data_IF_909035513897
#
_entry.id   IF_909035513897
#
_cell.length_a   1.000
_cell.length_b   1.000
_cell.length_c   1.000
_cell.angle_alpha   90.00
_cell.angle_beta   90.00
_cell.angle_gamma   90.00
#
_symmetry.space_group_name_H-M   'P 1'
#
loop_
_entity.id
_entity.type
_entity.pdbx_description
1 polymer ?
#
# COMPACT_ATOMS: atom_id res chain seq x y z
N UNK A 1 -1.13 15.64 17.64
CA UNK A 1 -0.62 14.66 16.93
C UNK A 1 0.33 15.17 16.05
N UNK A 2 0.97 14.48 15.36
CA UNK A 2 2.28 14.98 14.12
C UNK A 2 1.05 14.79 12.97
N UNK A 3 1.13 15.95 12.10
CA UNK A 3 0.49 15.76 10.70
C UNK A 3 1.08 14.78 9.95
N UNK A 4 0.26 13.95 9.20
CA UNK A 4 0.38 13.46 8.22
C UNK A 4 1.16 13.90 6.63
N UNK A 5 2.91 13.26 6.86
CA UNK A 5 3.59 14.08 6.06
C UNK A 5 2.90 13.60 4.68
N UNK A 6 2.10 12.44 4.28
CA UNK A 6 1.73 11.93 3.18
C UNK A 6 0.88 13.24 2.33
N UNK A 7 0.00 13.78 3.48
CA UNK A 7 -0.94 15.15 2.78
C UNK A 7 0.11 16.26 2.35
N UNK A 8 1.03 16.62 3.59
CA UNK A 8 1.44 18.05 3.32
C UNK A 8 2.59 17.28 1.72
N UNK A 9 3.12 16.27 1.02
CA UNK A 9 3.76 16.11 -0.13
C UNK A 9 2.69 16.14 -0.82
N UNK A 10 1.54 15.48 -1.11
CA UNK A 10 0.37 15.43 -2.05
C UNK A 10 0.33 17.15 -1.96
N UNK A 11 -0.47 17.44 -0.98
CA UNK A 11 -0.80 18.95 -1.20
C UNK A 11 0.42 19.63 -1.78
N UNK A 12 1.64 19.92 -1.90
CA UNK A 12 2.67 20.03 -2.57
C UNK A 12 3.06 19.64 -4.06
N UNK A 13 1.98 18.89 -4.30
CA UNK A 13 2.58 18.50 -5.31
C UNK A 13 3.73 17.39 -5.77
N UNK A 14 4.21 16.95 -5.08
CA UNK A 14 5.60 16.11 -4.65
C UNK A 14 4.95 14.36 -4.62
N UNK A 15 5.69 14.21 -5.74
CA UNK A 15 5.30 12.75 -5.99
C UNK A 15 5.86 11.96 -4.14
N UNK A 16 5.23 10.61 -4.24
CA UNK A 16 5.61 9.77 -2.76
C UNK A 16 5.53 8.80 -3.15
N UNK A 17 7.05 8.23 -2.36
CA UNK A 17 7.30 7.16 -2.43
C UNK A 17 7.09 6.05 -1.49
N UNK A 18 6.71 4.88 -1.53
CA UNK A 18 6.18 4.14 -0.51
C UNK A 18 6.98 2.42 -0.48
N UNK A 19 7.41 1.99 0.33
CA UNK A 19 7.93 0.34 0.43
C UNK A 19 7.24 -0.28 1.08
N UNK A 20 7.21 -1.87 0.29
CA UNK A 20 6.39 -2.46 1.00
C UNK A 20 7.26 -3.53 1.77
N UNK A 21 6.37 -4.15 2.57
CA UNK A 21 7.00 -5.25 3.66
C UNK A 21 6.05 -6.53 3.96
N UNK A 22 6.47 -7.31 3.82
CA UNK A 22 5.69 -8.88 3.64
C UNK A 22 6.33 -9.76 4.32
N UNK A 23 7.85 -9.39 5.28
CA UNK A 23 8.30 -10.05 5.96
C UNK A 23 8.10 -9.80 7.41
N UNK A 24 7.33 -11.07 7.55
CA UNK A 24 7.28 -10.35 9.62
C UNK A 24 8.58 -10.52 10.29
N UNK A 25 9.13 -9.49 10.21
CA UNK A 25 10.21 -9.46 11.15
C UNK A 25 10.45 -7.20 11.52
N UNK A 26 10.94 -7.27 12.43
CA UNK A 26 11.33 -5.89 12.92
C UNK A 26 12.22 -5.55 12.12
N UNK A 27 13.47 -6.60 12.60
CA UNK A 27 14.92 -5.57 11.95
C UNK A 27 14.78 -5.67 10.37
N UNK A 28 14.06 -6.21 9.28
CA UNK A 28 14.04 -6.19 7.99
C UNK A 28 13.03 -5.23 7.84
N UNK A 29 12.01 -4.86 8.72
CA UNK A 29 11.04 -3.60 8.84
C UNK A 29 12.37 -2.37 9.01
N UNK A 30 13.09 -2.12 9.95
CA UNK A 30 14.04 -1.20 10.17
C UNK A 30 15.20 -0.93 8.91
N UNK A 31 15.48 -2.14 8.43
CA UNK A 31 16.26 -1.80 7.18
C UNK A 31 15.39 -0.95 6.07
N UNK A 32 14.32 -1.49 5.60
CA UNK A 32 13.21 -1.02 4.86
C UNK A 32 13.25 0.67 5.27
N UNK A 33 12.90 0.53 6.64
CA UNK A 33 12.79 2.02 6.58
C UNK A 33 13.79 2.99 6.86
N UNK A 34 15.02 2.48 7.03
CA UNK A 34 16.33 3.66 6.74
C UNK A 34 16.84 3.79 5.46
N UNK A 35 15.94 3.32 4.36
CA UNK A 35 16.02 3.38 2.77
C UNK A 35 15.93 4.51 2.30
N UNK A 36 14.76 5.90 3.26
CA UNK A 36 14.76 6.92 2.86
C UNK A 36 13.16 6.94 2.12
N UNK A 37 12.05 6.22 2.05
CA UNK A 37 11.00 5.57 1.66
C UNK A 37 9.96 7.06 2.49
N UNK A 38 9.05 7.74 2.15
CA UNK A 38 7.84 8.72 2.88
C UNK A 38 7.12 8.20 3.56
N UNK A 39 7.05 7.10 2.85
CA UNK A 39 6.10 5.59 3.71
C UNK A 39 6.40 4.33 3.43
N UNK A 40 5.83 3.58 4.85
CA UNK A 40 5.99 2.00 4.39
C UNK A 40 5.05 1.32 4.69
N UNK A 41 4.43 0.84 3.85
CA UNK A 41 3.00 -0.78 4.16
C UNK A 41 3.71 -1.59 4.44
N UNK A 42 3.15 -2.63 5.43
CA UNK A 42 3.39 -3.75 6.44
C UNK A 42 2.14 -4.14 5.54
N UNK A 43 2.46 -5.27 4.86
CA UNK A 43 1.04 -6.33 4.34
C UNK A 43 1.18 -7.02 5.07
N UNK A 44 -0.67 -6.98 5.77
CA UNK A 44 -1.01 -8.09 6.79
C UNK A 44 -2.27 -8.93 5.88
N UNK A 45 -2.31 -8.99 4.26
CA UNK A 45 -3.27 -9.64 3.76
C UNK A 45 -1.92 -10.38 2.72
N UNK A 46 -1.19 -10.52 2.92
CA UNK A 46 -0.47 -11.47 1.83
C UNK A 46 1.06 -11.51 2.54
N UNK A 47 1.46 -11.16 3.21
CA UNK A 47 2.69 -10.88 3.84
C UNK A 47 2.61 -12.44 4.90
N UNK A 48 3.90 -12.67 5.10
CA UNK A 48 4.02 -14.31 5.61
C UNK A 48 4.28 -13.50 7.02
N UNK A 49 3.18 -12.66 7.83
CA UNK A 49 2.93 -12.20 9.20
C UNK A 49 1.42 -11.57 9.42
N UNK A 50 1.13 -11.51 11.23
CA UNK A 50 0.22 -11.86 11.08
C UNK A 50 -0.20 -9.92 12.13
N UNK A 51 -1.17 -10.14 12.76
CA UNK A 51 -1.41 -8.58 13.57
C UNK A 51 -0.11 -8.61 14.87
N UNK A 52 0.43 -9.99 15.47
CA UNK A 52 1.41 -10.14 16.36
C UNK A 52 2.90 -9.28 15.65
N UNK A 53 3.23 -9.62 14.59
CA UNK A 53 4.08 -8.93 13.64
C UNK A 53 4.17 -7.10 13.76
N UNK A 54 3.05 -6.58 13.70
CA UNK A 54 3.19 -5.40 13.06
C UNK A 54 2.96 -4.37 14.41
N UNK A 55 3.01 -4.67 15.70
CA UNK A 55 3.25 -3.93 16.50
C UNK A 55 5.12 -3.98 16.70
N UNK A 56 5.94 -5.00 16.46
CA UNK A 56 7.34 -4.99 17.00
C UNK A 56 7.76 -3.74 15.70
N UNK A 57 7.47 -4.80 14.34
CA UNK A 57 7.71 -3.48 13.32
C UNK A 57 7.38 -2.26 12.99
N UNK A 58 6.78 -1.65 13.34
CA UNK A 58 5.79 -0.43 13.66
C UNK A 58 7.11 0.00 14.82
N UNK A 59 7.60 -0.05 15.68
CA UNK A 59 8.25 0.05 16.62
C UNK A 59 9.63 0.56 16.48
N UNK A 60 9.87 -0.39 15.47
CA UNK A 60 11.14 -0.80 14.73
C UNK A 60 11.45 0.32 14.28
N UNK A 61 10.50 1.14 12.68
CA UNK A 61 10.74 2.14 11.97
C UNK A 61 10.16 3.28 12.61
N UNK A 62 10.09 3.45 13.90
CA UNK A 62 8.78 4.37 14.51
C UNK A 62 10.14 5.97 14.33
N UNK A 63 11.53 5.66 14.55
CA UNK A 63 12.14 6.62 14.20
C UNK A 63 12.56 6.87 13.00
N UNK A 64 12.63 6.22 11.84
CA UNK A 64 13.01 6.68 10.42
C UNK A 64 12.56 7.90 10.14
N UNK A 65 11.44 8.16 10.39
CA UNK A 65 10.53 9.89 10.40
C UNK A 65 9.47 9.25 8.51
N UNK A 66 9.65 8.10 8.24
CA UNK A 66 8.71 7.42 7.39
C UNK A 66 7.28 7.30 7.82
N UNK A 67 6.08 7.69 6.72
CA UNK A 67 4.43 7.51 7.45
C UNK A 67 4.44 6.23 7.31
N UNK A 68 4.23 5.01 8.86
CA UNK A 68 3.62 3.98 8.67
C UNK A 68 2.06 3.17 8.28
N UNK A 69 2.27 2.61 7.03
CA UNK A 69 0.82 2.30 6.81
C UNK A 69 0.67 0.74 7.15
N UNK A 70 -0.53 -0.06 7.01
CA UNK A 70 -1.11 -1.01 6.52
C UNK A 70 -1.67 -1.68 5.47
N UNK A 71 -1.62 -2.66 4.63
CA UNK A 71 -2.42 -2.93 3.88
C UNK A 71 -3.60 -4.20 5.25
N UNK A 72 -4.53 -4.16 5.17
CA UNK A 72 -5.42 -5.25 5.48
C UNK A 72 -5.84 -6.23 5.32
N UNK A 73 -6.48 -7.60 6.17
CA UNK A 73 -6.68 -8.77 5.00
C UNK A 73 -7.89 -8.61 3.91
N UNK A 74 -8.75 -7.57 4.80
CA UNK A 74 -10.13 -7.39 4.47
C UNK A 74 -10.84 -6.22 5.07
N UNK A 75 -12.17 -6.37 4.84
CA UNK A 75 -12.93 -4.72 5.31
C UNK A 75 -12.86 -5.07 6.54
N UNK A 76 -12.58 -5.64 7.45
CA UNK A 76 -12.62 -6.44 9.00
C UNK A 76 -12.33 -4.94 9.97
N UNK A 77 -13.22 -4.81 10.64
CA UNK A 77 -13.00 -3.61 11.99
C UNK A 77 -12.41 -3.86 12.36
N UNK A 78 -12.13 -5.21 13.14
CA UNK A 78 -11.16 -5.68 14.14
C UNK A 78 -9.47 -5.23 12.76
N UNK A 79 -9.03 -5.85 12.55
CA UNK A 79 -7.97 -5.58 11.70
C UNK A 79 -7.91 -4.04 11.54
N UNK A 80 -8.68 -3.66 10.99
CA UNK A 80 -8.79 -2.20 10.77
C UNK A 80 -8.13 -1.40 11.98
N UNK A 81 -8.92 -1.39 12.83
CA UNK A 81 -9.06 -0.99 13.97
C UNK A 81 -7.57 -1.44 15.06
N UNK A 82 -7.44 -2.51 15.17
CA UNK A 82 -5.69 -2.88 15.56
C UNK A 82 -4.67 -2.07 15.12
N UNK A 83 -4.68 -2.34 13.73
CA UNK A 83 -3.53 -1.42 12.64
C UNK A 83 -3.71 0.10 13.10
N UNK A 84 -4.34 0.58 13.18
CA UNK A 84 -4.52 1.84 13.41
C UNK A 84 -3.65 2.08 15.19
N UNK A 85 -4.37 1.44 16.06
CA UNK A 85 -4.01 1.46 17.58
C UNK A 85 -2.70 1.22 17.86
N UNK A 86 -2.23 0.65 16.90
CA UNK A 86 -0.63 -0.10 17.30
C UNK A 86 0.45 1.10 16.12
N UNK A 87 -0.77 2.30 15.44
CA UNK A 87 0.04 3.47 15.09
C UNK A 87 0.20 3.29 13.27
N UNK A 88 -0.59 2.48 12.94
CA UNK A 88 -0.76 3.29 11.13
C UNK A 88 -1.34 4.17 11.08
N UNK A 89 -0.94 5.10 10.09
CA UNK A 89 -1.33 6.76 9.40
C UNK A 89 -2.02 6.48 8.13
N UNK A 90 -2.21 5.03 7.51
CA UNK A 90 -2.79 5.19 6.66
C UNK A 90 -3.38 3.51 6.39
N UNK A 91 -4.29 3.62 5.80
CA UNK A 91 -5.11 1.57 5.68
C UNK A 91 -5.48 1.82 4.45
N UNK A 92 -4.92 0.19 3.43
CA UNK A 92 -5.06 0.54 2.53
C UNK A 92 -5.78 -0.75 2.73
N UNK A 93 -7.10 -0.85 2.16
CA UNK A 93 -8.58 -2.09 2.24
C UNK A 93 -8.43 -2.50 0.93
N UNK A 94 -8.16 -3.86 0.79
CA UNK A 94 -8.53 -4.24 -0.87
C UNK A 94 -9.49 -4.70 -1.34
N UNK A 95 -9.63 -5.33 -2.47
CA UNK A 95 -11.02 -5.95 -2.46
C UNK A 95 -12.12 -4.90 -2.97
N UNK A 96 -12.37 -3.33 -2.28
CA UNK A 96 -13.25 -2.33 -2.86
C UNK A 96 -14.16 -1.99 -4.15
N UNK A 97 -15.01 -2.63 -3.87
CA UNK A 97 -16.08 -2.94 -5.26
C UNK A 97 -17.30 -2.18 -5.95
N UNK A 98 -17.48 -1.07 -4.47
CA UNK A 98 -19.12 -0.37 -4.44
C UNK A 98 -18.50 0.89 -3.51
N UNK A 99 -19.42 2.14 -3.96
CA UNK A 99 -19.37 2.98 -2.66
C UNK A 99 -20.00 3.02 -1.34
N UNK A 100 -20.84 1.67 -1.25
CA UNK A 100 -21.47 1.31 -0.07
C UNK A 100 -20.22 0.57 0.71
N UNK A 101 -19.14 -0.29 0.21
CA UNK A 101 -18.18 -0.97 0.52
C UNK A 101 -17.01 -0.13 0.94
N UNK A 102 -16.74 1.28 0.16
CA UNK A 102 -16.34 2.24 0.51
C UNK A 102 -16.15 3.03 1.63
N UNK A 103 -18.00 3.88 2.07
CA UNK A 103 -18.53 3.75 3.11
C UNK A 103 -18.10 3.12 4.38
N UNK A 104 -18.08 2.05 4.12
CA UNK A 104 -18.18 0.76 5.28
C UNK A 104 -16.88 0.89 5.81
N UNK A 105 -15.99 0.79 5.21
CA UNK A 105 -14.86 0.61 5.25
C UNK A 105 -14.04 1.76 5.86
N UNK A 106 -14.55 3.28 4.94
CA UNK A 106 -14.20 4.41 6.20
C UNK A 106 -14.39 4.43 7.47
N UNK A 107 -16.05 3.74 7.69
CA UNK A 107 -16.65 3.96 9.14
C UNK A 107 -15.90 3.07 10.10
N UNK A 108 -15.15 2.27 9.59
CA UNK A 108 -14.33 1.53 10.37
C UNK A 108 -13.18 2.08 11.02
N UNK A 109 -12.43 3.53 9.95
CA UNK A 109 -11.25 4.31 10.32
C UNK A 109 -11.56 5.53 10.98
N UNK A 110 -13.12 6.38 11.10
CA UNK A 110 -13.54 7.07 11.96
C UNK A 110 -13.80 7.04 12.94
N UNK A 111 -12.96 7.74 14.67
CA UNK A 111 -14.28 7.97 15.48
C UNK A 111 -15.19 8.74 15.45
N UNK A 112 -16.80 8.19 16.01
CA UNK A 112 -17.25 9.12 15.89
C UNK A 112 -17.61 10.99 16.38
N UNK A 113 -18.20 11.76 15.32
CA UNK A 113 -19.83 11.47 14.84
C UNK A 113 -19.21 11.32 13.19
N UNK A 114 -17.93 10.81 12.59
CA UNK A 114 -17.61 10.61 11.65
C UNK A 114 -17.74 9.40 11.21
N UNK A 115 -17.71 8.22 11.90
CA UNK A 115 -17.83 6.44 12.05
C UNK A 115 -18.15 6.27 12.98
N UNK A 116 -17.68 4.78 13.38
CA UNK A 116 -17.69 3.85 14.09
C UNK A 116 -16.89 2.99 14.94
N UNK A 117 -15.61 3.73 14.59
CA UNK A 117 -14.70 3.20 15.39
C UNK A 117 -14.38 3.19 16.43
N UNK A 118 -14.31 2.08 17.33
CA UNK A 118 -14.04 2.26 19.03
C UNK A 118 -13.05 2.57 19.72
N UNK A 119 -12.85 3.51 20.45
CA UNK A 119 -11.98 4.11 21.23
C UNK A 119 -11.27 3.73 22.08
N UNK A 120 -9.90 3.14 21.38
CA UNK A 120 -9.29 2.24 22.47
C UNK A 120 -7.55 2.72 21.84
N UNK A 121 -6.97 3.21 21.72
CA UNK A 121 -6.03 3.47 20.77
C UNK A 121 -4.61 3.48 21.92
N UNK A 122 -4.53 2.26 22.53
CA UNK A 122 -3.81 1.83 23.80
C UNK A 122 -2.24 2.31 23.33
N UNK A 123 -1.45 1.66 22.28
CA UNK A 123 -0.11 2.42 21.75
C UNK A 123 0.04 3.06 21.22
N UNK A 124 -0.50 3.37 20.42
CA UNK A 124 -0.51 5.28 19.52
C UNK A 124 -0.41 6.23 20.44
N UNK A 125 -1.37 6.04 21.38
CA UNK A 125 -1.60 7.43 22.68
C UNK A 125 -0.33 7.62 23.55
N UNK A 126 0.59 6.64 23.41
CA UNK A 126 1.44 6.78 24.04
C UNK A 126 2.14 8.01 23.81
N UNK A 127 2.74 7.67 22.61
CA UNK A 127 3.87 8.56 21.79
C UNK A 127 2.84 10.17 21.37
N UNK A 128 1.42 9.79 21.22
CA UNK A 128 0.43 10.87 20.76
C UNK A 128 -0.76 11.34 21.61
N UNK A 129 -0.71 11.90 22.49
CA UNK A 129 -1.33 11.90 23.86
C UNK A 129 -2.69 12.76 23.04
N UNK A 130 -2.67 13.28 21.95
CA UNK A 130 -4.45 13.79 21.61
C UNK A 130 -4.51 13.60 20.28
N UNK A 131 -4.07 12.15 19.86
CA UNK A 131 -4.44 11.02 18.79
C UNK A 131 -6.11 10.92 18.50
N UNK A 132 -6.71 11.20 19.63
CA UNK A 132 -8.18 10.90 20.03
C UNK A 132 -8.84 11.68 19.10
N UNK A 133 -8.23 13.42 18.98
CA UNK A 133 -9.13 14.44 18.93
C UNK A 133 -8.84 14.39 16.80
N UNK A 134 -6.98 14.01 16.68
CA UNK A 134 -6.88 14.72 15.48
C UNK A 134 -7.07 13.16 14.50
N UNK A 135 -7.10 12.38 14.91
CA UNK A 135 -6.99 11.07 13.86
C UNK A 135 -7.76 10.84 13.32
N UNK A 136 -9.19 11.41 13.32
CA UNK A 136 -9.94 11.45 12.35
C UNK A 136 -9.12 12.36 10.70
N UNK A 137 -8.52 13.02 11.49
CA UNK A 137 -8.41 14.39 10.27
C UNK A 137 -7.00 13.89 9.45
N UNK A 138 -6.40 13.11 10.31
CA UNK A 138 -4.50 12.74 10.17
C UNK A 138 -4.57 11.12 9.49
N UNK A 139 -5.58 10.42 9.79
CA UNK A 139 -5.22 8.97 9.01
C UNK A 139 -6.16 9.17 7.71
N UNK A 140 -5.16 8.06 6.71
CA UNK A 140 -5.51 7.82 5.42
C UNK A 140 -6.05 6.59 5.21
N UNK A 141 -7.40 7.22 4.39
CA UNK A 141 -8.38 5.80 3.94
C UNK A 141 -7.72 5.46 2.29
N UNK A 142 -7.23 4.27 2.10
CA UNK A 142 -7.75 4.05 0.85
C UNK A 142 -7.95 3.06 0.37
N UNK A 143 -8.81 3.00 -0.85
CA UNK A 143 -9.75 1.63 -1.12
C UNK A 143 -8.60 1.55 -2.16
N UNK A 144 -8.46 -0.23 -2.61
CA UNK A 144 -7.94 -0.92 -3.25
C UNK A 144 -8.90 -1.20 -4.25
N UNK A 145 -8.45 -0.92 -5.67
CA UNK A 145 -8.93 -0.88 -6.46
C UNK A 145 -8.31 -2.13 -7.64
N UNK A 146 -9.07 -3.12 -7.62
CA UNK A 146 -8.18 -4.21 -8.50
C UNK A 146 -9.50 -5.31 -8.82
N UNK A 147 -10.36 -4.93 -9.24
CA UNK A 147 -11.85 -5.97 -10.06
C UNK A 147 -12.61 -5.38 -11.01
N UNK A 148 -13.43 -6.06 -11.93
CA UNK A 148 -13.66 -5.28 -12.87
C UNK A 148 -14.91 -4.51 -12.16
N UNK A 149 -15.75 -4.73 -11.16
CA UNK A 149 -16.61 -4.18 -9.90
C UNK A 149 -16.04 -2.67 -9.71
N UNK A 150 -14.97 -2.89 -9.30
CA UNK A 150 -14.13 -1.94 -8.75
C UNK A 150 -13.87 -0.90 -9.94
N UNK A 151 -13.87 -1.10 -11.47
CA UNK A 151 -13.53 -0.69 -11.93
C UNK A 151 -14.50 0.26 -13.11
N UNK A 152 -16.00 -0.63 -13.15
CA UNK A 152 -17.37 -0.04 -12.94
C UNK A 152 -18.00 1.06 -12.34
N UNK A 153 -17.65 0.98 -10.84
CA UNK A 153 -18.03 1.91 -10.04
C UNK A 153 -16.76 2.76 -9.12
N UNK A 154 -15.80 2.94 -10.28
CA UNK A 154 -14.74 3.97 -9.45
C UNK A 154 -14.96 5.08 -9.40
N UNK A 155 -16.20 6.08 -9.92
CA UNK A 155 -16.83 7.41 -9.64
C UNK A 155 -17.37 7.33 -8.54
N UNK A 156 -18.14 6.81 -8.56
CA UNK A 156 -19.38 6.49 -7.15
C UNK A 156 -18.02 6.28 -5.85
N UNK A 157 -17.25 5.18 -6.13
CA UNK A 157 -16.28 4.86 -5.03
C UNK A 157 -15.43 6.40 -4.36
N UNK A 158 -15.15 6.83 -5.43
CA UNK A 158 -14.19 7.87 -5.43
C UNK A 158 -14.68 9.39 -4.91
N UNK A 159 -16.02 9.67 -5.13
CA UNK A 159 -16.88 10.12 -4.78
C UNK A 159 -17.56 10.04 -2.97
N UNK A 160 -16.95 9.00 -2.67
CA UNK A 160 -17.30 8.24 -1.34
C UNK A 160 -17.03 9.52 -0.07
N UNK A 161 -17.54 10.17 0.78
CA UNK A 161 -17.29 10.79 1.55
C UNK A 161 -16.02 10.64 2.50
N UNK A 162 -15.10 10.88 3.14
CA UNK A 162 -13.50 10.85 3.79
C UNK A 162 -12.70 9.88 3.30
N UNK A 163 -13.27 9.10 1.99
CA UNK A 163 -11.87 8.57 1.06
C UNK A 163 -11.16 9.94 1.05
N UNK A 164 -9.14 9.14 1.54
CA UNK A 164 -8.34 10.26 0.92
C UNK A 164 -8.07 9.45 -0.45
N UNK A 165 -8.06 8.00 -1.09
CA UNK A 165 -7.33 7.99 -2.20
C UNK A 165 -8.01 6.53 -2.43
N UNK A 166 -7.21 6.39 -3.34
CA UNK A 166 -7.21 4.71 -4.41
C UNK A 166 -6.28 4.21 -4.49
N UNK A 167 -5.85 3.12 -4.12
CA UNK A 167 -4.81 2.24 -4.56
C UNK A 167 -5.13 1.28 -5.54
N UNK A 168 -4.11 1.52 -6.69
CA UNK A 168 -4.13 0.15 -7.56
C UNK A 168 -3.43 -0.92 -7.17
N UNK A 169 -4.14 -2.27 -7.40
CA UNK A 169 -3.13 -3.87 -7.28
C UNK A 169 -3.56 -4.24 -8.88
N UNK A 170 -2.38 -3.88 -9.45
CA UNK A 170 -2.03 -4.12 -11.11
C UNK A 170 -2.56 -5.86 -11.40
N UNK A 171 -1.95 -6.68 -10.23
CA UNK A 171 -2.06 -8.39 -10.53
C UNK A 171 -3.60 -8.65 -10.38
N UNK A 172 -3.85 -8.36 -9.39
CA UNK A 172 -5.74 -8.50 -9.43
C UNK A 172 -6.35 -8.25 -10.11
N UNK A 173 -6.22 -6.27 -10.63
CA UNK A 173 -6.93 -5.99 -11.76
C UNK A 173 -6.54 -6.49 -13.04
N UNK A 174 -5.65 -7.47 -13.19
CA UNK A 174 -5.11 -8.12 -14.44
C UNK A 174 -6.35 -9.43 -13.96
N UNK A 175 -6.34 -9.80 -13.32
CA UNK A 175 -6.95 -11.64 -13.29
C UNK A 175 -8.58 -11.17 -13.19
N UNK A 176 -8.75 -10.22 -12.67
CA UNK A 176 -10.43 -9.76 -12.42
C UNK A 176 -11.24 -9.07 -13.63
N UNK A 177 -10.31 -8.46 -14.31
CA UNK A 177 -10.63 -7.64 -15.60
C UNK A 177 -10.38 -8.17 -16.84
N UNK A 178 -9.25 -9.63 -17.10
CA UNK A 178 -8.28 -10.19 -18.12
C UNK A 178 -9.18 -11.54 -18.38
N UNK A 179 -10.08 -11.93 -17.13
CA UNK A 179 -10.43 -13.45 -17.33
C UNK A 179 -9.50 -14.51 -17.81
N UNK A 180 -8.61 -14.62 -17.30
CA UNK A 180 -7.07 -15.64 -17.83
C UNK A 180 -6.80 -15.10 -18.95
N UNK A 181 -7.27 -14.23 -19.57
CA UNK A 181 -6.19 -13.68 -20.87
C UNK A 181 -5.16 -13.27 -20.88
N UNK A 182 -5.00 -12.36 -19.56
CA UNK A 182 -3.17 -12.34 -19.45
C UNK A 182 -2.88 -12.78 -17.79
N UNK A 183 -1.61 -13.54 -18.04
CA UNK A 183 -0.87 -13.39 -16.14
C UNK A 183 -0.96 -12.35 -15.85
N UNK A 184 -1.50 -12.69 -13.97
CA UNK A 184 -1.24 -11.73 -13.11
C UNK A 184 0.54 -11.29 -12.98
N UNK A 185 0.07 -9.51 -13.21
CA UNK A 185 1.81 -9.16 -13.14
C UNK A 185 1.75 -7.27 -12.45
N UNK A 186 2.55 -6.62 -12.56
CA UNK A 186 2.56 -5.53 -11.76
C UNK A 186 2.80 -4.61 -12.89
N UNK A 187 3.77 -4.38 -13.37
CA UNK A 187 4.39 -3.62 -14.30
C UNK A 187 3.56 -3.31 -16.26
N UNK A 188 2.13 -3.14 -15.99
CA UNK A 188 1.56 -3.58 -16.97
C UNK A 188 1.70 -3.20 -18.40
N UNK A 189 1.81 -3.72 -19.57
CA UNK A 189 2.34 -2.54 -20.81
C UNK A 189 1.18 -2.83 -21.25
N UNK A 190 0.51 -3.60 -21.43
CA UNK A 190 -0.93 -3.87 -22.63
C UNK A 190 -1.32 -2.79 -22.67
N UNK A 191 -1.98 -2.28 -23.74
CA UNK A 191 -2.22 -1.11 -24.00
C UNK A 191 -3.81 -1.20 -22.91
N UNK A 192 -5.16 -2.36 -23.12
CA UNK A 192 -6.13 -2.58 -22.36
C UNK A 192 -5.58 -1.60 -20.53
N UNK A 193 -4.57 -2.66 -20.14
CA UNK A 193 -4.27 -2.66 -19.15
C UNK A 193 -4.07 -1.17 -18.72
N UNK A 194 -2.97 -0.76 -18.97
CA UNK A 194 -2.24 0.84 -19.21
C UNK A 194 -3.54 1.70 -19.43
N UNK A 195 -4.54 1.61 -19.88
CA UNK A 195 -5.85 2.32 -20.24
C UNK A 195 -6.75 2.38 -19.03
N UNK A 196 -6.69 1.35 -18.82
CA UNK A 196 -7.28 1.13 -17.04
C UNK A 196 -6.46 1.57 -15.98
N UNK A 197 -5.36 1.91 -15.94
CA UNK A 197 -4.37 1.92 -14.76
C UNK A 197 -4.46 3.31 -14.78
N UNK A 198 -4.83 4.02 -15.92
CA UNK A 198 -4.67 5.49 -16.40
C UNK A 198 -6.50 6.33 -16.10
N UNK A 199 -7.21 5.25 -15.93
CA UNK A 199 -8.61 5.46 -16.20
C UNK A 199 -8.77 5.74 -14.61
N UNK A 200 -7.98 5.03 -13.48
CA UNK A 200 -8.22 5.97 -11.94
C UNK A 200 -7.37 6.99 -11.57
N UNK A 201 -6.52 7.42 -11.90
CA UNK A 201 -5.69 8.52 -11.76
C UNK A 201 -6.53 9.41 -11.82
N UNK A 202 -7.17 9.16 -13.66
CA UNK A 202 -8.10 10.37 -13.71
C UNK A 202 -9.00 10.62 -12.95
N UNK A 203 -9.72 9.63 -12.61
CA UNK A 203 -11.15 9.79 -11.76
C UNK A 203 -9.79 10.52 -10.44
N UNK A 204 -9.14 9.79 -9.64
CA UNK A 204 -8.56 10.80 -8.59
C UNK A 204 -8.19 11.57 -8.45
N UNK A 205 -7.85 12.48 -9.97
CA UNK A 205 -7.73 13.53 -9.93
C UNK A 205 -8.68 14.53 -10.01
N UNK A 206 -10.06 14.00 -10.81
CA UNK A 206 -10.97 14.96 -10.77
C UNK A 206 -12.01 15.32 -9.15
N UNK A 207 -11.69 13.70 -8.56
CA UNK A 207 -12.14 14.12 -7.22
C UNK A 207 -11.27 14.98 -6.27
N UNK A 208 -9.80 14.87 -6.48
CA UNK A 208 -8.98 15.93 -5.81
C UNK A 208 -9.18 14.74 -4.26
N UNK A 209 -8.61 13.24 -4.70
CA UNK A 209 -8.28 12.62 -4.26
C UNK A 209 -7.00 11.92 -4.41
N UNK A 210 -6.04 11.12 -3.71
CA UNK A 210 -4.39 10.41 -3.34
C UNK A 210 -4.78 9.50 -4.62
N UNK A 211 -4.47 9.05 -5.65
CA UNK A 211 -3.91 7.70 -6.85
C UNK A 211 -2.68 7.53 -6.08
N UNK A 212 -2.33 5.95 -5.46
CA UNK A 212 -1.81 4.87 -5.52
C UNK A 212 -1.76 3.62 -6.34
N UNK A 213 -0.28 3.36 -6.78
CA UNK A 213 0.13 2.11 -7.42
C UNK A 213 0.92 1.03 -7.10
N UNK A 214 0.69 -0.23 -7.27
CA UNK A 214 1.96 -1.19 -6.68
C UNK A 214 2.71 -1.26 -7.89
N UNK A 215 4.01 -0.61 -7.90
CA UNK A 215 4.87 -1.32 -9.34
C UNK A 215 6.06 -2.15 -8.60
N UNK A 216 6.49 -3.07 -9.53
CA UNK A 216 7.41 -3.62 -9.63
C UNK A 216 9.12 -3.28 -9.92
N UNK A 217 8.99 -2.00 -10.47
CA UNK A 217 10.39 -1.49 -11.08
C UNK A 217 10.02 0.73 -10.63
N UNK A 218 11.31 0.79 -10.08
CA UNK A 218 11.47 2.27 -10.37
C UNK A 218 11.19 3.21 -11.98
N UNK A 219 11.44 2.36 -12.75
CA UNK A 219 11.17 2.45 -14.13
C UNK A 219 9.80 3.02 -14.74
N UNK A 220 9.26 2.18 -13.89
CA UNK A 220 7.78 1.45 -14.06
C UNK A 220 6.79 2.87 -13.15
N UNK A 221 7.36 3.13 -11.74
CA UNK A 221 6.68 3.66 -10.97
C UNK A 221 6.98 5.51 -11.44
N UNK A 222 8.28 5.36 -12.26
CA UNK A 222 8.25 6.74 -13.00
C UNK A 222 7.26 7.03 -13.77
N UNK A 223 6.92 5.98 -14.84
CA UNK A 223 5.86 6.11 -15.76
C UNK A 223 4.34 6.42 -15.09
N UNK A 224 4.56 5.66 -13.72
CA UNK A 224 2.90 5.93 -13.40
C UNK A 224 2.66 7.77 -12.83
N UNK A 225 3.87 8.28 -12.46
CA UNK A 225 4.19 9.28 -11.90
C UNK A 225 3.78 10.26 -13.43
N UNK A 226 4.41 10.16 -14.08
CA UNK A 226 4.05 10.58 -15.31
C UNK A 226 3.03 10.57 -15.92
N UNK A 227 1.77 9.70 -15.61
CA UNK A 227 0.67 9.48 -15.79
C UNK A 227 -0.46 9.96 -14.95
N UNK A 228 0.05 10.93 -13.99
CA UNK A 228 -0.63 11.40 -12.98
C UNK A 228 -0.42 10.90 -11.63
N UNK A 229 0.24 9.50 -11.15
CA UNK A 229 -0.35 9.02 -9.80
C UNK A 229 0.88 9.80 -9.10
N UNK A 230 0.33 10.33 -7.52
CA UNK A 230 0.61 10.84 -6.67
C UNK A 230 1.54 9.44 -5.64
N UNK A 231 1.04 8.77 -5.48
CA UNK A 231 2.28 7.60 -4.52
C UNK A 231 2.16 6.15 -5.19
N UNK A 232 3.58 5.82 -5.29
CA UNK A 232 4.21 5.05 -5.83
C UNK A 232 4.71 4.04 -5.39
N UNK A 233 4.84 2.45 -4.99
CA UNK A 233 5.24 1.64 -4.39
C UNK A 233 6.46 1.07 -5.42
N UNK A 234 7.94 0.87 -5.60
CA UNK A 234 8.85 0.49 -6.18
C UNK A 234 9.06 -0.69 -5.44
N UNK A 235 8.87 -1.90 -4.99
CA UNK A 235 8.72 -3.43 -4.62
C UNK A 235 8.85 -3.36 -3.11
N UNK A 236 9.04 -4.52 -2.60
CA UNK A 236 9.01 -5.31 -1.46
C UNK A 236 10.57 -5.60 -0.80
N UNK A 237 10.62 -5.53 0.32
CA UNK A 237 11.48 -6.55 1.12
C UNK A 237 11.38 -7.79 0.75
N UNK A 238 10.81 -8.53 0.57
CA UNK A 238 11.03 -9.91 -0.21
C UNK A 238 11.56 -10.08 -1.80
N UNK A 239 11.07 -9.02 -2.40
CA UNK A 239 11.56 -8.77 -3.56
C UNK A 239 13.22 -8.23 -3.93
N UNK A 240 13.19 -7.15 -3.04
CA UNK A 240 14.64 -6.59 -3.06
C UNK A 240 15.91 -7.69 -2.74
N UNK A 241 15.25 -8.28 -1.52
CA UNK A 241 16.15 -9.69 -0.87
C UNK A 241 16.46 -10.64 -2.05
N UNK A 242 15.42 -11.26 -2.28
CA UNK A 242 15.64 -12.42 -3.58
C UNK A 242 16.35 -11.89 -4.72
N UNK A 243 16.26 -10.34 -5.40
CA UNK A 243 17.23 -9.93 -6.24
C UNK A 243 18.46 -9.99 -6.38
N UNK A 244 18.70 -9.21 -5.06
CA UNK A 244 20.26 -8.95 -4.37
C UNK A 244 20.75 -10.21 -4.15
N UNK A 245 20.11 -11.47 -3.74
CA UNK A 245 20.68 -12.53 -3.28
C UNK A 245 21.01 -13.35 -4.95
N UNK A 246 19.90 -13.94 -5.53
CA UNK A 246 19.96 -14.05 -7.02
C UNK A 246 20.64 -13.36 -8.02
N UNK A 247 21.16 -12.08 -7.80
CA UNK A 247 22.40 -11.87 -8.72
C UNK A 247 23.62 -11.62 -8.31
N UNK A 248 23.92 -11.89 -6.80
CA UNK A 248 25.31 -12.05 -6.13
C UNK A 248 25.37 -14.11 -6.26
N UNK A 249 24.79 -14.62 -6.30
CA UNK A 249 24.63 -16.16 -6.33
C UNK A 249 25.06 -16.37 -7.88
N UNK A 250 24.70 -15.48 -8.92
CA UNK A 250 24.22 -15.38 -10.67
C UNK A 250 25.65 -15.14 -10.56
N UNK A 251 26.61 -14.02 -10.00
CA UNK A 251 27.67 -13.77 -9.96
C UNK A 251 28.56 -14.51 -9.50
N UNK A 252 29.06 -15.15 -8.63
CA UNK A 252 29.49 -15.69 -8.20
C UNK A 252 30.01 -17.38 -8.88
N UNK A 253 28.84 -17.88 -9.24
CA UNK A 253 28.67 -18.82 -10.56
C UNK A 253 29.85 -18.32 -11.47
N UNK A 254 28.85 -17.18 -12.50
CA UNK A 254 29.87 -17.09 -13.60
C UNK A 254 31.34 -16.53 -12.91
N UNK A 255 31.39 -16.38 -12.49
CA UNK A 255 33.19 -16.16 -12.02
C UNK A 255 33.97 -17.27 -11.66
N UNK A 256 33.60 -18.51 -10.99
CA UNK A 256 33.89 -19.69 -10.61
C UNK A 256 33.69 -20.52 -11.84
N UNK A 257 32.83 -20.44 -13.34
CA UNK A 257 32.70 -21.32 -14.05
C UNK A 257 31.88 -22.31 -13.65
N UNK A 258 31.03 -22.31 -12.12
CA UNK A 258 29.86 -23.38 -11.56
C UNK A 258 28.47 -23.50 -12.42
N UNK A 259 28.22 -24.03 -13.11
CA UNK A 259 26.71 -23.65 -14.25
C UNK A 259 25.58 -24.10 -12.96
N UNK A 260 24.56 -23.61 -13.15
CA UNK A 260 23.52 -24.03 -12.54
C UNK A 260 22.85 -25.65 -12.61
N UNK A 261 22.53 -26.01 -11.45
CA UNK A 261 22.12 -27.34 -11.36
C UNK A 261 20.58 -27.19 -11.86
N UNK A 262 19.92 -25.81 -11.57
CA UNK A 262 18.35 -25.85 -11.39
C UNK A 262 18.27 -24.00 -11.63
N UNK A 263 17.08 -23.72 -12.48
CA UNK A 263 16.39 -22.31 -12.80
C UNK A 263 15.52 -22.59 -11.86
N UNK A 264 15.56 -21.88 -10.26
CA UNK A 264 14.55 -21.31 -9.62
C UNK A 264 14.00 -20.14 -10.67
N UNK A 265 12.97 -20.16 -10.88
CA UNK A 265 12.20 -19.48 -11.41
C UNK A 265 11.45 -18.13 -10.38
N UNK A 266 12.04 -17.22 -10.17
CA UNK A 266 11.44 -16.18 -9.22
C UNK A 266 9.82 -16.19 -9.33
N UNK A 267 9.39 -15.92 -8.10
CA UNK A 267 7.32 -16.23 -7.95
C UNK A 267 7.22 -14.61 -8.53
N UNK A 268 6.02 -14.22 -8.61
CA UNK A 268 5.55 -13.53 -9.02
C UNK A 268 5.43 -12.13 -7.93
N UNK A 269 5.49 -12.91 -6.88
CA UNK A 269 5.72 -11.56 -5.57
C UNK A 269 7.16 -11.17 -5.19
#
# INVERSE_FOLDING_TARGET
>A
MQKNKLKALWSSGKPILNGWCSIGNSFTAEIMASQGFDSITVDIQHGALDYSDVLPMFQAMQSSGATLMARVPWRDPGYIMKALDVGAMGIICPMINNAEEAAEFISYMRYPPSGQRSFGPTRVAVPVPDYGVEANNEVLAFAMIETADGIENLEAIAATVGLDGIYVGPADLTLGTQLGRLAPGLDRTEEEMVALIKKVTNVCNKYGIISGIHCGTAEYASKAIGWGYNLTTVGGDTRFLTSAASASVSAWQKLTGREKDTQVNGGVY
#
